data_IF_016521750761
#
_entry.id   IF_016521750761
#
_cell.length_a   1.000
_cell.length_b   1.000
_cell.length_c   1.000
_cell.angle_alpha   90.00
_cell.angle_beta   90.00
_cell.angle_gamma   90.00
#
_symmetry.space_group_name_H-M   'P 1'
#
loop_
_entity.id
_entity.type
_entity.pdbx_description
1 polymer ?
#
# COMPACT_ATOMS: atom_id res chain seq x y z
N UNK A 1 -2.45 -3.32 75.63
CA UNK A 1 -3.41 -2.78 74.37
C UNK A 1 -2.46 -1.37 74.21
N UNK A 2 -2.23 -1.51 72.88
CA UNK A 2 -1.52 0.03 71.78
C UNK A 2 -0.06 0.05 72.49
N UNK A 3 0.89 0.15 71.21
CA UNK A 3 0.83 0.11 69.96
C UNK A 3 2.80 0.13 69.20
N UNK A 4 2.90 -0.44 68.30
CA UNK A 4 4.13 -0.89 67.73
C UNK A 4 4.60 0.73 67.00
N UNK A 5 6.09 0.31 66.55
CA UNK A 5 6.35 0.85 65.39
C UNK A 5 7.83 1.49 65.86
N UNK A 6 8.85 0.97 65.54
CA UNK A 6 10.50 0.97 65.29
C UNK A 6 10.12 1.05 64.01
N UNK A 7 11.04 2.51 63.62
CA UNK A 7 11.44 2.54 62.48
C UNK A 7 13.18 1.91 62.12
N UNK A 8 12.93 1.49 60.46
CA UNK A 8 14.22 0.99 59.90
C UNK A 8 14.44 1.85 58.87
N UNK A 9 14.66 2.55 58.22
CA UNK A 9 15.06 3.36 56.71
C UNK A 9 15.90 2.87 56.29
N UNK A 10 15.74 1.74 55.19
CA UNK A 10 16.44 1.16 54.37
C UNK A 10 16.83 2.09 53.00
N UNK A 11 17.37 3.08 53.12
CA UNK A 11 18.05 4.09 51.95
C UNK A 11 18.89 3.38 50.93
N UNK A 12 17.87 2.70 49.84
CA UNK A 12 18.53 2.43 49.08
C UNK A 12 18.57 3.31 47.70
N UNK A 13 19.82 3.90 47.69
CA UNK A 13 20.33 4.61 47.08
C UNK A 13 20.92 4.34 45.82
N UNK A 14 19.75 3.71 44.52
CA UNK A 14 20.10 3.54 42.94
C UNK A 14 20.39 4.67 42.42
N UNK A 15 21.63 4.97 42.61
CA UNK A 15 22.46 5.98 41.47
C UNK A 15 23.22 4.91 40.94
N UNK A 16 22.29 4.53 39.43
CA UNK A 16 22.14 3.85 38.16
C UNK A 16 21.86 4.62 37.11
N UNK A 17 22.74 5.26 36.86
CA UNK A 17 23.17 5.41 35.33
C UNK A 17 21.84 5.55 34.12
N UNK A 18 21.31 7.03 34.30
CA UNK A 18 20.26 7.18 32.66
C UNK A 18 21.08 6.99 31.63
N UNK A 19 21.71 5.77 31.25
CA UNK A 19 22.29 5.61 29.79
C UNK A 19 20.87 6.06 28.70
N UNK A 20 20.52 6.84 28.96
CA UNK A 20 20.04 7.29 27.05
C UNK A 20 21.07 6.95 26.13
N UNK A 21 21.73 5.56 26.26
CA UNK A 21 21.89 5.19 24.50
C UNK A 21 21.08 5.20 23.74
N UNK A 22 20.81 6.18 23.25
CA UNK A 22 19.89 6.31 21.73
C UNK A 22 20.03 5.14 20.82
N UNK A 23 19.65 3.90 20.89
CA UNK A 23 20.05 2.68 19.48
C UNK A 23 19.82 3.88 18.27
N UNK A 24 20.91 3.15 18.16
CA UNK A 24 21.35 3.80 16.50
C UNK A 24 20.44 2.65 15.85
N UNK A 25 19.49 3.29 15.33
CA UNK A 25 18.59 2.56 14.19
C UNK A 25 19.15 2.04 13.40
N UNK A 26 19.55 1.43 12.91
CA UNK A 26 20.02 0.66 11.71
C UNK A 26 19.28 1.41 10.24
N UNK A 27 19.58 1.93 9.86
CA UNK A 27 19.14 2.76 8.64
C UNK A 27 18.38 2.11 8.03
N UNK A 28 18.45 0.31 7.43
CA UNK A 28 18.31 -0.27 6.77
C UNK A 28 16.57 -0.39 7.55
N UNK A 29 16.27 -0.97 9.19
CA UNK A 29 15.27 -1.20 9.62
C UNK A 29 13.88 0.06 9.49
N UNK A 30 14.36 1.37 9.75
CA UNK A 30 13.06 2.28 9.15
C UNK A 30 12.65 2.40 7.45
N UNK A 31 13.44 1.94 6.09
CA UNK A 31 13.02 1.76 5.06
C UNK A 31 11.96 0.33 5.36
N UNK A 32 12.10 -0.59 5.68
CA UNK A 32 11.06 -1.45 5.90
C UNK A 32 9.83 -1.18 6.41
N UNK A 33 10.16 -0.35 7.25
CA UNK A 33 8.82 -0.12 8.10
C UNK A 33 8.06 0.86 7.15
N UNK A 34 8.74 1.59 6.74
CA UNK A 34 8.35 2.71 5.89
C UNK A 34 7.73 1.91 4.52
N UNK A 35 8.17 1.06 4.19
CA UNK A 35 7.50 -0.06 2.80
C UNK A 35 6.32 -0.72 3.29
N UNK A 36 6.28 -1.07 4.77
CA UNK A 36 5.28 -1.29 5.55
C UNK A 36 3.82 -0.54 5.31
N UNK A 37 4.65 0.55 5.75
CA UNK A 37 3.36 1.52 6.04
C UNK A 37 2.50 1.93 4.38
N UNK A 38 3.49 2.15 3.49
CA UNK A 38 3.22 2.44 2.28
C UNK A 38 2.19 1.07 1.77
N UNK A 39 3.06 -0.16 1.71
CA UNK A 39 1.67 -1.18 1.33
C UNK A 39 0.30 -1.41 2.62
N UNK A 40 0.44 -1.10 3.40
CA UNK A 40 -0.65 -1.02 4.02
C UNK A 40 -1.62 0.31 3.42
N UNK A 41 -1.20 1.25 3.36
CA UNK A 41 -1.88 2.43 2.33
C UNK A 41 -2.18 1.41 0.97
N UNK A 42 -1.61 1.38 0.37
CA UNK A 42 -2.17 0.56 -0.84
C UNK A 42 -3.18 -0.43 -0.63
N UNK A 43 -2.95 -1.01 0.17
CA UNK A 43 -4.25 -2.50 0.89
C UNK A 43 -5.35 -1.93 0.92
N UNK A 44 -5.21 -0.51 2.08
CA UNK A 44 -6.45 0.54 2.14
C UNK A 44 -7.21 0.94 0.61
N UNK A 45 -6.59 1.73 0.11
CA UNK A 45 -6.76 2.03 -1.23
C UNK A 45 -7.38 0.74 -2.04
N UNK A 46 -6.95 -0.19 -2.34
CA UNK A 46 -7.37 -1.57 -2.92
C UNK A 46 -8.94 -2.16 -2.71
N UNK A 47 -8.95 -1.78 -0.88
CA UNK A 47 -10.56 -2.39 -0.50
C UNK A 47 -11.33 -1.01 -0.62
N UNK A 48 -10.97 0.57 -0.66
CA UNK A 48 -11.98 1.21 -1.30
C UNK A 48 -12.10 1.61 -2.95
N UNK A 49 -11.22 1.10 -3.51
CA UNK A 49 -11.77 0.64 -5.25
C UNK A 49 -12.50 -0.92 -5.21
N UNK A 50 -13.10 -1.31 -4.36
CA UNK A 50 -13.38 -2.91 -4.46
C UNK A 50 -12.47 -3.71 -5.43
N UNK A 51 -11.08 -3.38 -4.95
CA UNK A 51 -10.24 -4.41 -5.40
C UNK A 51 -10.11 -5.45 -4.26
N UNK A 52 -9.56 -6.67 -4.63
CA UNK A 52 -8.99 -8.02 -3.60
C UNK A 52 -7.93 -7.29 -2.84
N UNK A 53 -7.37 -7.56 -1.74
CA UNK A 53 -6.37 -6.60 -0.72
C UNK A 53 -5.25 -7.36 -1.41
N UNK A 54 -5.11 -8.45 -2.36
CA UNK A 54 -3.20 -8.06 -2.92
C UNK A 54 -3.87 -8.54 -4.04
N UNK A 55 -2.66 -8.19 -5.54
CA UNK A 55 -3.19 -8.12 -6.41
C UNK A 55 -2.75 -9.67 -7.05
N UNK A 56 -3.90 -9.76 -8.01
CA UNK A 56 -3.42 -11.20 -8.79
C UNK A 56 -2.41 -11.71 -9.22
N UNK A 57 -1.98 -13.24 -8.70
CA UNK A 57 -0.81 -13.32 -9.33
C UNK A 57 -0.02 -13.35 -10.86
N UNK A 58 -1.09 -13.23 -12.30
CA UNK A 58 -1.33 -13.14 -13.50
C UNK A 58 -1.14 -11.29 -13.01
N UNK A 59 -1.23 -10.44 -12.15
CA UNK A 59 -0.30 -9.06 -13.21
C UNK A 59 0.90 -9.04 -11.95
N UNK A 60 1.25 -9.83 -11.37
CA UNK A 60 2.74 -9.78 -10.50
C UNK A 60 3.63 -10.38 -11.11
N UNK A 61 3.19 -11.31 -12.32
CA UNK A 61 3.92 -11.85 -13.34
C UNK A 61 4.83 -11.12 -14.30
N UNK A 62 3.77 -10.24 -15.17
CA UNK A 62 3.93 -9.25 -16.15
C UNK A 62 4.51 -8.40 -15.63
N UNK A 63 4.65 -7.54 -14.62
CA UNK A 63 5.19 -6.06 -13.66
C UNK A 63 6.42 -6.69 -12.91
N UNK A 64 6.50 -7.74 -12.76
CA UNK A 64 8.25 -8.02 -12.27
C UNK A 64 9.10 -7.51 -13.00
N UNK A 65 9.85 -7.47 -14.22
CA UNK A 65 10.61 -6.53 -14.89
C UNK A 65 10.46 -5.43 -15.20
N UNK A 66 9.51 -4.86 -15.05
CA UNK A 66 9.11 -3.43 -15.53
C UNK A 66 8.96 -2.54 -14.47
N UNK A 67 9.67 -1.27 -14.75
CA UNK A 67 9.15 0.05 -13.77
C UNK A 67 7.83 -0.03 -13.19
N UNK A 68 8.05 0.91 -12.09
CA UNK A 68 6.59 1.37 -11.49
C UNK A 68 5.41 2.09 -12.46
N UNK A 69 6.62 3.37 -13.23
CA UNK A 69 5.97 4.20 -14.26
C UNK A 69 4.99 3.27 -15.14
N UNK A 70 6.29 2.02 -15.75
CA UNK A 70 5.59 1.42 -17.18
C UNK A 70 4.52 0.29 -16.99
N UNK A 71 4.58 -0.09 -15.13
CA UNK A 71 3.43 -1.01 -15.20
C UNK A 71 2.02 -0.02 -15.28
N UNK A 72 1.94 1.10 -14.83
CA UNK A 72 0.92 2.04 -14.85
C UNK A 72 -0.04 2.55 -16.83
N UNK A 73 1.08 2.31 -17.39
CA UNK A 73 0.67 2.39 -18.82
C UNK A 73 -0.04 0.89 -19.72
N UNK A 74 -1.25 1.21 -18.84
CA UNK A 74 -2.32 0.05 -19.26
C UNK A 74 -3.89 1.13 -20.13
N UNK A 75 -3.74 1.84 -19.93
CA UNK A 75 -4.96 2.83 -20.86
C UNK A 75 -4.03 3.64 -21.75
N UNK A 76 -4.94 3.30 -23.62
CA UNK A 76 -5.11 3.50 -24.43
C UNK A 76 -4.53 5.61 -24.05
N UNK A 77 -3.68 5.73 -24.64
CA UNK A 77 -3.48 7.56 -24.50
C UNK A 77 -4.47 7.84 -25.05
N UNK A 78 -4.86 9.05 -24.78
CA UNK A 78 -6.23 10.48 -24.61
C UNK A 78 -7.35 9.93 -24.37
N UNK A 79 -8.17 9.13 -23.44
CA UNK A 79 -9.02 9.19 -23.02
C UNK A 79 -9.30 10.34 -21.74
N UNK A 80 -10.30 10.87 -21.95
CA UNK A 80 -10.51 12.13 -21.38
C UNK A 80 -11.72 11.39 -20.03
N UNK A 81 -11.07 11.69 -19.20
CA UNK A 81 -12.12 11.16 -17.46
C UNK A 81 -13.05 11.42 -17.36
N UNK A 82 -14.23 10.68 -17.47
CA UNK A 82 -15.51 11.38 -17.24
C UNK A 82 -15.32 12.01 -15.83
N UNK A 83 -16.40 12.76 -14.91
CA UNK A 83 -16.20 13.09 -13.55
C UNK A 83 -16.43 12.35 -12.67
N UNK A 84 -17.24 10.92 -13.48
CA UNK A 84 -18.20 9.65 -12.25
C UNK A 84 -16.60 9.12 -12.26
N UNK A 85 -15.93 9.14 -13.23
CA UNK A 85 -14.17 8.18 -12.76
C UNK A 85 -13.54 8.91 -11.70
N UNK A 86 -13.49 10.03 -11.16
CA UNK A 86 -12.66 10.78 -10.80
C UNK A 86 -12.15 9.88 -9.33
N UNK A 87 -13.01 9.31 -8.69
CA UNK A 87 -12.53 8.69 -7.31
C UNK A 87 -11.37 7.74 -7.64
N UNK A 88 -11.60 6.78 -8.34
CA UNK A 88 -10.41 5.91 -9.00
C UNK A 88 -10.17 6.19 -9.54
N UNK A 89 -10.01 6.77 -10.24
CA UNK A 89 -8.25 7.22 -11.17
C UNK A 89 -7.26 7.88 -10.09
N UNK A 90 -7.91 9.08 -9.08
CA UNK A 90 -7.47 9.26 -7.86
C UNK A 90 -6.62 8.48 -7.32
N UNK A 91 -7.46 7.48 -6.71
CA UNK A 91 -6.97 6.34 -6.26
C UNK A 91 -6.05 5.38 -6.99
N UNK A 92 -6.43 5.43 -7.77
CA UNK A 92 -5.22 4.94 -8.98
C UNK A 92 -3.91 5.35 -9.00
N UNK A 93 -3.50 6.87 -9.20
CA UNK A 93 -3.02 7.98 -8.59
C UNK A 93 -2.11 7.56 -7.50
N UNK A 94 -2.68 7.34 -6.73
CA UNK A 94 -2.56 7.39 -5.40
C UNK A 94 -1.45 5.79 -4.75
N UNK A 95 -1.91 4.66 -5.23
CA UNK A 95 -1.37 3.47 -5.24
C UNK A 95 -0.25 3.65 -6.08
N UNK A 96 -0.15 3.93 -7.66
CA UNK A 96 1.09 4.32 -8.14
C UNK A 96 2.38 5.31 -7.89
N UNK A 97 1.90 6.17 -7.22
CA UNK A 97 2.84 7.20 -6.37
C UNK A 97 3.48 6.64 -5.42
N UNK A 98 2.49 5.49 -4.25
CA UNK A 98 3.33 4.90 -3.39
C UNK A 98 4.18 3.26 -3.63
N UNK A 99 3.95 2.88 -5.68
CA UNK A 99 4.24 1.86 -5.81
C UNK A 99 5.52 2.43 -6.46
N UNK A 100 6.20 3.75 -7.04
CA UNK A 100 7.14 4.44 -7.15
C UNK A 100 8.09 4.56 -5.76
N UNK A 101 7.30 4.94 -4.80
CA UNK A 101 8.43 5.21 -3.45
C UNK A 101 8.38 3.89 -2.47
N UNK A 102 8.00 2.39 -2.87
CA UNK A 102 8.14 1.41 -2.37
C UNK A 102 9.41 1.07 -3.33
N UNK A 103 9.42 0.89 -4.83
CA UNK A 103 10.25 0.34 -5.50
C UNK A 103 11.43 1.43 -5.36
N UNK A 104 11.60 2.48 -4.98
CA UNK A 104 12.56 3.26 -4.29
C UNK A 104 13.45 3.05 -3.65
N UNK A 105 12.63 3.10 -2.42
CA UNK A 105 13.13 2.27 -0.78
C UNK A 105 13.66 0.81 -1.11
N UNK A 106 13.08 -0.27 -1.94
CA UNK A 106 13.82 -1.19 -2.70
C UNK A 106 15.03 -1.51 -3.34
N UNK A 107 14.79 -0.36 -4.23
CA UNK A 107 16.69 -0.41 -4.31
C UNK A 107 17.53 0.65 -3.89
N UNK A 108 17.26 1.22 -3.03
CA UNK A 108 18.17 1.89 -1.71
C UNK A 108 18.38 0.59 -0.99
N UNK A 109 17.74 -0.59 -0.34
CA UNK A 109 18.09 -1.42 0.17
C UNK A 109 18.72 -2.66 -0.50
N UNK A 110 18.61 -2.78 -2.08
CA UNK A 110 19.35 -3.44 -2.42
C UNK A 110 18.45 -4.57 -2.85
N UNK A 111 19.09 -5.24 -4.39
CA UNK A 111 18.45 -6.38 -4.75
C UNK A 111 17.97 -7.65 -3.89
N UNK A 112 19.14 -8.12 -2.61
CA UNK A 112 19.03 -8.88 -1.79
C UNK A 112 18.10 -9.43 -1.13
N UNK A 113 17.86 -8.12 -0.84
CA UNK A 113 16.10 -7.51 0.15
C UNK A 113 14.98 -8.11 -0.24
N UNK A 114 15.02 -9.83 -0.01
CA UNK A 114 13.61 -10.13 -0.38
C UNK A 114 12.14 -9.77 -0.24
N UNK A 115 12.13 -8.65 0.88
CA UNK A 115 10.98 -8.55 1.51
C UNK A 115 10.81 -6.99 0.61
N UNK A 116 11.72 -6.81 0.47
CA UNK A 116 11.95 -5.35 -0.21
C UNK A 116 11.15 -5.06 -1.84
N UNK A 117 11.84 -6.65 -2.17
CA UNK A 117 11.62 -6.52 -3.66
C UNK A 117 10.39 -7.29 -3.76
N UNK A 118 9.60 -7.66 -2.90
CA UNK A 118 8.57 -8.81 -2.90
C UNK A 118 7.18 -7.62 -2.61
N UNK A 119 7.25 -6.64 -2.08
CA UNK A 119 6.86 -5.14 -2.11
C UNK A 119 6.79 -4.62 -2.92
N UNK A 120 7.78 -4.10 -3.50
CA UNK A 120 8.07 -3.37 -4.93
C UNK A 120 6.88 -4.04 -6.53
N UNK A 121 7.28 -5.64 -6.46
CA UNK A 121 6.69 -5.86 -7.22
C UNK A 121 4.73 -6.11 -7.09
N UNK A 122 4.47 -6.08 -5.57
CA UNK A 122 3.39 -6.58 -5.48
C UNK A 122 2.56 -4.82 -5.71
N UNK A 123 3.13 -3.77 -5.34
CA UNK A 123 2.78 -2.58 -5.25
C UNK A 123 3.02 -2.20 -6.99
N UNK A 124 3.32 -2.38 -8.07
CA UNK A 124 3.68 -2.72 -8.84
C UNK A 124 2.47 -3.36 -9.84
N UNK A 125 1.91 -4.67 -9.63
CA UNK A 125 0.92 -4.86 -9.58
C UNK A 125 -0.38 -4.03 -9.51
N UNK A 126 -0.35 -3.79 -8.63
CA UNK A 126 -1.84 -3.17 -7.52
C UNK A 126 -1.60 -1.54 -8.23
N UNK A 127 -0.99 -1.01 -8.99
CA UNK A 127 -0.78 0.17 -9.72
C UNK A 127 -1.49 0.13 -11.20
N UNK A 128 -1.01 -1.33 -11.63
CA UNK A 128 -1.40 -1.49 -12.84
C UNK A 128 -2.75 -1.91 -12.95
N UNK A 129 -3.56 -2.85 -12.27
CA UNK A 129 -4.70 -3.25 -11.86
C UNK A 129 -5.91 -1.59 -11.70
N UNK A 130 -4.92 -0.68 -10.52
CA UNK A 130 -5.89 0.07 -10.55
C UNK A 130 -6.14 0.92 -11.67
N UNK A 131 -4.97 1.33 -12.49
CA UNK A 131 -5.12 1.96 -13.89
C UNK A 131 -6.36 1.50 -14.68
N UNK A 132 -6.04 -0.15 -14.74
CA UNK A 132 -6.95 -0.67 -15.41
C UNK A 132 -8.73 -0.38 -14.70
N UNK A 133 -8.52 -0.39 -13.99
CA UNK A 133 -9.65 0.12 -13.40
C UNK A 133 -9.95 1.26 -13.42
N UNK A 134 -9.50 2.49 -13.44
CA UNK A 134 -9.57 3.59 -13.81
C UNK A 134 -10.39 4.05 -15.42
N UNK A 135 -9.58 3.07 -16.49
CA UNK A 135 -9.91 3.51 -17.61
C UNK A 135 -10.62 2.37 -18.07
N UNK A 136 -11.09 1.24 -17.53
CA UNK A 136 -12.59 0.29 -17.81
C UNK A 136 -13.69 1.30 -17.26
N UNK A 137 -13.25 2.29 -16.48
CA UNK A 137 -14.65 3.34 -15.72
C UNK A 137 -14.96 4.11 -17.19
N UNK A 138 -14.12 4.75 -17.57
CA UNK A 138 -14.39 5.58 -18.92
C UNK A 138 -15.09 4.74 -20.19
N UNK A 139 -14.82 3.49 -20.23
CA UNK A 139 -15.43 2.57 -21.25
C UNK A 139 -16.83 2.51 -20.82
N UNK A 140 -17.14 2.30 -19.98
CA UNK A 140 -18.73 1.81 -19.26
C UNK A 140 -19.50 2.69 -19.74
N UNK A 141 -19.23 3.99 -19.55
CA UNK A 141 -19.74 5.36 -19.52
C UNK A 141 -19.99 5.50 -21.19
N UNK A 142 -19.29 5.40 -22.02
CA UNK A 142 -19.57 5.83 -23.24
C UNK A 142 -20.39 4.39 -24.08
N UNK A 143 -21.20 3.38 -23.40
CA UNK A 143 -21.43 2.76 -23.76
C UNK A 143 -22.81 2.67 -23.41
N UNK A 144 -24.08 3.61 -23.23
CA UNK A 144 -25.73 4.24 -23.49
C UNK A 144 -26.16 3.01 -23.45
N UNK A 145 -25.48 1.82 -24.37
CA UNK A 145 -26.65 0.73 -25.13
C UNK A 145 -26.74 -0.34 -24.41
N UNK A 146 -27.36 -0.14 -22.94
CA UNK A 146 -27.44 -1.19 -22.36
C UNK A 146 -29.25 -1.35 -21.71
N UNK A 147 -29.71 0.09 -21.92
CA UNK A 147 -31.07 0.22 -20.72
C UNK A 147 -31.99 -0.36 -21.91
N UNK A 148 -32.19 -1.25 -22.43
CA UNK A 148 -33.37 -2.33 -22.89
C UNK A 148 -32.83 -3.36 -22.60
N UNK A 149 -33.77 -4.57 -21.71
CA UNK A 149 -33.77 -5.65 -21.74
C UNK A 149 -34.46 -6.45 -20.49
N UNK A 150 -36.03 -6.24 -20.47
CA UNK A 150 -36.47 -6.63 -19.69
C UNK A 150 -37.26 -7.73 -20.35
N UNK A 151 -37.51 -8.98 -19.86
CA UNK A 151 -38.16 -10.29 -20.03
C UNK A 151 -36.86 -11.69 -19.59
N UNK A 152 -37.86 -11.94 -18.33
CA UNK A 152 -39.07 -12.48 -18.17
C UNK A 152 -38.58 -14.62 -18.46
N UNK A 153 -37.82 -15.31 -17.59
CA UNK A 153 -38.53 -16.64 -18.02
C UNK A 153 -38.72 -17.24 -16.65
N UNK A 154 -39.87 -17.31 -16.03
CA UNK A 154 -40.57 -18.07 -15.68
C UNK A 154 -40.83 -19.27 -16.07
N UNK A 155 -39.57 -20.71 -16.10
CA UNK A 155 -40.51 -21.92 -15.60
C UNK A 155 -39.45 -22.70 -15.09
#
# INVERSE_FOLDING_TARGET
MKGILAGLALGVTFAGVVACGGAQQTKGFDKRNEISNLWTQIRGWRHEAKMDLDPPATFISVVRSQSARDAARVCKAHVTEPATCSDICSIADAICDNAEAICGLADELGKNDSFAQEKCTSAKASCREAKQRCCGCSDDIKSPTGATGVQGSLW
#
